data_IF_209874438916
#
_entry.id   IF_209874438916
#
_cell.length_a   1.000
_cell.length_b   1.000
_cell.length_c   1.000
_cell.angle_alpha   90.00
_cell.angle_beta   90.00
_cell.angle_gamma   90.00
#
_symmetry.space_group_name_H-M   'P 1'
#
loop_
_entity.id
_entity.type
_entity.pdbx_description
1 polymer ?
#
# COMPACT_ATOMS: atom_id res chain seq x y z
N UNK A 1 -1.32 6.18 -8.78
CA UNK A 1 -0.44 5.41 -8.38
C UNK A 1 1.19 6.17 -8.35
N UNK A 2 1.72 5.19 -7.59
CA UNK A 2 3.08 5.66 -6.74
C UNK A 2 4.13 4.41 -7.25
N UNK A 3 5.00 5.26 -8.12
CA UNK A 3 6.01 4.63 -8.84
C UNK A 3 7.47 5.14 -8.64
N UNK A 4 8.43 4.73 -8.49
CA UNK A 4 10.06 4.86 -8.72
C UNK A 4 9.97 4.86 -10.45
N UNK A 5 10.61 6.61 -10.85
CA UNK A 5 10.82 6.50 -12.35
C UNK A 5 12.10 5.43 -12.74
N UNK A 6 12.77 5.07 -11.52
CA UNK A 6 13.51 3.97 -12.53
C UNK A 6 13.14 2.16 -12.40
N UNK A 7 11.72 2.24 -11.87
CA UNK A 7 11.22 0.92 -11.99
C UNK A 7 10.12 0.78 -13.33
N UNK A 8 10.79 0.86 -14.47
CA UNK A 8 10.04 0.77 -15.54
C UNK A 8 9.51 -1.09 -15.57
N UNK A 9 10.33 -1.95 -14.72
CA UNK A 9 9.50 -3.26 -14.34
C UNK A 9 8.20 -2.98 -13.99
N UNK A 10 7.91 -2.37 -12.58
CA UNK A 10 6.92 -2.03 -11.98
C UNK A 10 5.99 -1.57 -12.69
N UNK A 11 6.25 -0.58 -13.68
CA UNK A 11 5.64 0.57 -14.50
C UNK A 11 4.47 -0.41 -15.45
N UNK A 12 5.50 -1.23 -15.89
CA UNK A 12 4.70 -2.38 -17.11
C UNK A 12 3.57 -3.16 -16.33
N UNK A 13 3.97 -3.62 -15.08
CA UNK A 13 3.21 -4.57 -14.45
C UNK A 13 2.10 -3.96 -13.84
N UNK A 14 2.28 -2.76 -13.58
CA UNK A 14 1.05 -2.01 -12.72
C UNK A 14 -0.07 -2.10 -14.27
N UNK A 15 0.43 -1.56 -15.30
CA UNK A 15 0.12 -0.41 -16.71
C UNK A 15 -1.16 -1.94 -17.11
N UNK A 16 -0.40 -3.25 -16.58
CA UNK A 16 -0.97 -4.57 -16.91
C UNK A 16 -2.90 -5.00 -16.09
N UNK A 17 -2.83 -4.68 -15.02
CA UNK A 17 -3.51 -4.72 -13.73
C UNK A 17 -4.48 -3.61 -13.66
N UNK A 18 -4.11 -2.14 -14.14
CA UNK A 18 -4.98 -1.11 -14.49
C UNK A 18 -5.84 -1.64 -16.03
N UNK A 19 -5.36 -2.22 -16.69
CA UNK A 19 -5.83 -2.83 -17.99
C UNK A 19 -6.62 -3.64 -17.98
N UNK A 20 -7.23 -4.60 -16.69
CA UNK A 20 -7.70 -5.31 -16.31
C UNK A 20 -9.06 -4.88 -15.65
N UNK A 21 -9.16 -3.83 -15.42
CA UNK A 21 -10.16 -3.10 -14.98
C UNK A 21 -10.75 -1.71 -16.37
N UNK A 22 -10.04 -2.00 -17.01
CA UNK A 22 -10.59 -1.00 -18.10
C UNK A 22 -9.76 0.44 -17.98
N UNK A 23 -8.99 0.30 -17.29
CA UNK A 23 -8.25 1.44 -17.28
C UNK A 23 -6.66 1.81 -17.94
N UNK A 24 -6.38 2.80 -18.79
CA UNK A 24 -4.36 3.18 -19.30
C UNK A 24 -4.20 3.89 -18.51
N UNK A 25 -2.52 3.95 -18.78
CA UNK A 25 -1.97 4.96 -18.35
C UNK A 25 -2.22 6.40 -18.88
N UNK A 26 -3.08 6.80 -19.53
CA UNK A 26 -3.34 7.92 -20.65
C UNK A 26 -4.91 7.97 -19.46
N UNK A 27 -5.50 7.48 -19.22
CA UNK A 27 -6.69 7.65 -18.50
C UNK A 27 -6.60 8.72 -17.81
N UNK A 28 -7.49 9.83 -17.63
CA UNK A 28 -7.54 11.02 -16.78
C UNK A 28 -7.92 10.76 -15.28
N UNK A 29 -8.42 9.15 -15.24
CA UNK A 29 -8.35 9.01 -13.65
C UNK A 29 -6.92 8.79 -13.46
N UNK A 30 -6.25 8.00 -14.01
CA UNK A 30 -4.67 7.83 -13.48
C UNK A 30 -3.74 8.97 -13.34
N UNK A 31 -3.73 8.98 -12.64
CA UNK A 31 -2.45 10.05 -12.43
C UNK A 31 -0.95 9.11 -11.39
N UNK A 32 0.35 8.99 -12.56
CA UNK A 32 1.44 8.27 -12.00
C UNK A 32 1.83 9.45 -11.03
N UNK A 33 2.61 9.08 -9.89
CA UNK A 33 3.37 10.12 -9.16
C UNK A 33 4.79 9.63 -8.70
N UNK A 34 5.60 10.06 -9.29
CA UNK A 34 7.16 9.36 -8.92
C UNK A 34 7.11 9.80 -7.54
N UNK A 35 7.49 8.06 -6.91
CA UNK A 35 7.52 8.11 -5.86
C UNK A 35 8.85 8.61 -4.98
N UNK A 36 9.19 9.17 -3.74
CA UNK A 36 10.00 9.92 -3.18
C UNK A 36 10.76 8.93 -2.86
N UNK A 37 12.36 9.35 -3.05
CA UNK A 37 13.54 8.52 -2.78
C UNK A 37 14.29 9.49 -1.67
N UNK A 38 14.00 9.32 -0.69
CA UNK A 38 15.41 10.19 0.61
C UNK A 38 16.74 9.54 0.10
N UNK A 39 17.54 10.51 0.59
CA UNK A 39 18.68 10.28 0.51
C UNK A 39 19.44 9.31 2.22
N UNK A 40 18.56 9.58 2.79
CA UNK A 40 18.94 8.92 4.46
C UNK A 40 17.07 8.72 5.03
N UNK A 41 17.90 7.83 6.11
CA UNK A 41 16.44 7.05 6.73
C UNK A 41 16.09 8.08 7.74
N UNK A 42 16.88 9.20 8.25
CA UNK A 42 16.47 10.21 9.88
C UNK A 42 15.96 9.11 10.97
N UNK A 43 14.94 9.44 11.00
CA UNK A 43 13.96 9.06 12.50
C UNK A 43 13.14 7.73 11.80
N UNK A 44 13.08 7.56 11.05
CA UNK A 44 12.59 6.10 9.85
C UNK A 44 13.31 4.56 10.12
N UNK A 45 12.28 3.89 10.40
CA UNK A 45 13.53 2.50 10.74
C UNK A 45 14.36 2.23 9.18
N UNK A 46 13.97 2.73 8.23
CA UNK A 46 14.37 2.38 6.85
C UNK A 46 14.43 3.55 5.63
N UNK A 47 15.65 3.63 5.25
CA UNK A 47 15.53 4.72 3.80
C UNK A 47 13.78 4.42 3.26
N UNK A 48 13.54 3.15 2.59
CA UNK A 48 12.54 2.71 2.15
C UNK A 48 11.00 3.00 2.74
N UNK A 49 11.25 2.80 3.92
CA UNK A 49 10.14 3.23 4.79
C UNK A 49 9.77 4.81 5.10
N UNK A 50 11.13 5.71 5.08
CA UNK A 50 10.62 7.05 4.74
C UNK A 50 10.53 7.38 3.79
N UNK A 51 10.55 6.55 2.29
CA UNK A 51 10.41 6.84 0.83
C UNK A 51 8.72 6.65 0.67
N UNK A 52 8.38 5.66 1.72
CA UNK A 52 7.17 5.05 0.96
C UNK A 52 6.16 6.16 1.89
N UNK A 53 6.33 6.72 3.18
CA UNK A 53 5.36 7.57 3.89
C UNK A 53 5.69 8.84 3.10
N UNK A 54 6.55 8.96 2.69
CA UNK A 54 6.68 10.53 2.02
C UNK A 54 6.09 10.63 0.54
N UNK A 55 5.94 9.38 -0.22
CA UNK A 55 5.69 9.29 -1.16
C UNK A 55 4.03 9.51 -1.01
N UNK A 56 3.44 8.71 0.09
CA UNK A 56 2.11 9.34 0.11
C UNK A 56 1.77 10.36 0.45
N UNK A 57 2.55 10.69 1.91
CA UNK A 57 2.18 12.66 1.86
C UNK A 57 1.70 13.10 0.28
N UNK A 58 2.70 13.24 -0.12
CA UNK A 58 2.82 14.10 -1.62
C UNK A 58 2.00 14.41 -2.49
N UNK A 59 1.50 12.61 -2.51
CA UNK A 59 -0.07 12.00 -2.92
C UNK A 59 -1.07 13.12 -2.38
N UNK A 60 -1.08 13.05 -1.04
CA UNK A 60 -2.11 13.65 -0.45
C UNK A 60 -2.28 15.00 -0.70
N UNK A 61 -0.77 15.68 -0.92
CA UNK A 61 -0.99 17.29 -0.74
C UNK A 61 -1.43 17.27 -2.23
N UNK A 62 -0.53 16.55 -3.25
CA UNK A 62 -1.06 16.78 -4.32
C UNK A 62 -2.78 17.05 -4.90
N UNK A 63 -3.50 15.59 -3.79
CA UNK A 63 -5.04 15.72 -3.85
C UNK A 63 -5.82 16.77 -3.40
N UNK A 64 -4.99 17.47 -2.19
CA UNK A 64 -5.40 18.62 -1.74
C UNK A 64 -5.46 19.92 -2.39
N UNK A 65 -4.01 20.32 -2.78
CA UNK A 65 -4.13 21.13 -4.16
C UNK A 65 -4.67 21.65 -5.26
N UNK A 66 -4.96 20.35 -6.02
CA UNK A 66 -5.97 19.91 -6.86
C UNK A 66 -7.53 19.95 -6.81
N UNK A 67 -7.72 20.37 -4.91
CA UNK A 67 -9.28 19.82 -4.71
C UNK A 67 -9.96 18.64 -5.07
N UNK A 68 -8.84 17.21 -5.23
CA UNK A 68 -9.57 16.53 -4.77
C UNK A 68 -10.87 16.07 -3.96
N UNK A 69 -11.79 15.79 -4.17
CA UNK A 69 -12.73 15.14 -2.82
C UNK A 69 -12.83 13.10 -2.79
N UNK A 70 -12.58 12.57 -3.62
CA UNK A 70 -11.58 11.01 -3.59
C UNK A 70 -10.87 11.12 -4.36
N UNK A 71 -10.06 10.19 -4.11
CA UNK A 71 -8.84 9.30 -4.24
C UNK A 71 -8.15 8.07 -4.36
N UNK A 72 -7.70 7.50 -5.10
CA UNK A 72 -7.51 6.08 -4.79
C UNK A 72 -5.71 6.17 -4.86
N UNK A 73 -4.96 5.60 -4.01
CA UNK A 73 -3.88 5.46 -3.61
C UNK A 73 -3.00 3.90 -4.03
N UNK A 74 -2.67 3.71 -4.94
CA UNK A 74 -2.12 2.35 -5.67
C UNK A 74 -0.45 2.44 -5.63
N UNK A 75 0.26 1.50 -5.09
CA UNK A 75 1.33 1.75 -4.96
C UNK A 75 1.77 0.70 -6.44
N UNK A 76 2.84 0.61 -6.94
CA UNK A 76 3.44 0.13 -8.36
C UNK A 76 3.47 -1.56 -8.47
N UNK A 77 3.42 -2.23 -6.69
CA UNK A 77 3.59 -3.67 -6.75
C UNK A 77 1.93 -4.56 -6.52
N UNK A 78 1.03 -3.03 -6.80
CA UNK A 78 -0.49 -4.14 -6.54
C UNK A 78 -0.77 -4.90 -7.85
N UNK A 79 -1.69 -5.90 -7.56
CA UNK A 79 -2.20 -6.88 -8.00
C UNK A 79 -3.73 -6.84 -7.61
N UNK A 80 -4.41 -7.15 -8.57
CA UNK A 80 -5.90 -7.11 -8.52
C UNK A 80 -6.36 -8.62 -8.09
N UNK A 81 -7.09 -9.04 -7.24
CA UNK A 81 -7.17 -10.19 -6.68
C UNK A 81 -8.64 -10.78 -7.81
N UNK A 82 -8.85 -12.49 -7.83
CA UNK A 82 -10.32 -12.81 -8.65
C UNK A 82 -11.23 -12.40 -8.28
N UNK A 83 -11.51 -11.93 -6.84
CA UNK A 83 -12.63 -11.44 -6.19
C UNK A 83 -13.14 -9.78 -7.19
N UNK A 84 -12.28 -8.94 -7.25
CA UNK A 84 -12.14 -7.86 -7.89
C UNK A 84 -12.08 -7.70 -9.32
N UNK A 85 -12.01 -8.89 -9.92
CA UNK A 85 -12.57 -9.05 -11.32
C UNK A 85 -13.52 -9.73 -11.41
N UNK A 86 -13.89 -10.64 -11.14
CA UNK A 86 -15.28 -11.35 -11.24
C UNK A 86 -16.57 -10.44 -10.23
N UNK A 87 -16.39 -9.68 -9.46
CA UNK A 87 -17.38 -9.08 -8.23
C UNK A 87 -17.80 -7.91 -8.70
N UNK A 88 -16.34 -7.02 -9.01
CA UNK A 88 -16.90 -5.76 -9.54
C UNK A 88 -16.81 -4.81 -7.95
N UNK A 89 -16.79 -3.42 -8.64
CA UNK A 89 -16.51 -2.73 -7.21
C UNK A 89 -17.67 -2.00 -7.19
N UNK A 90 -18.87 -2.74 -6.97
CA UNK A 90 -20.26 -1.79 -7.25
C UNK A 90 -20.79 -1.20 -5.46
N UNK A 91 -20.46 -1.77 -5.01
CA UNK A 91 -20.44 -1.52 -3.34
C UNK A 91 -19.42 -0.70 -2.92
N UNK A 92 -18.19 -0.64 -3.39
CA UNK A 92 -17.25 0.15 -3.12
C UNK A 92 -17.91 1.91 -3.44
N UNK A 93 -18.06 1.38 -3.98
CA UNK A 93 -18.74 2.84 -5.53
C UNK A 93 -20.15 3.74 -4.27
N UNK A 94 -21.09 2.64 -4.52
CA UNK A 94 -22.21 2.83 -3.33
C UNK A 94 -22.04 3.44 -1.92
N UNK A 95 -21.03 2.63 -1.63
CA UNK A 95 -21.05 2.80 0.06
C UNK A 95 -20.08 4.88 0.40
N UNK A 96 -20.84 5.45 1.49
CA UNK A 96 -19.91 6.63 2.05
C UNK A 96 -18.78 6.15 3.23
N UNK A 97 -18.15 5.70 2.74
CA UNK A 97 -16.69 5.64 3.57
C UNK A 97 -16.03 6.54 3.64
N UNK A 98 -15.15 6.88 4.51
CA UNK A 98 -14.36 8.14 4.43
C UNK A 98 -12.78 7.55 3.96
N UNK A 99 -12.40 6.10 4.80
CA UNK A 99 -11.35 5.76 4.68
C UNK A 99 -11.62 4.32 4.08
N UNK A 100 -10.49 3.67 2.79
CA UNK A 100 -11.13 2.54 2.73
C UNK A 100 -9.65 1.72 2.30
N UNK A 101 -9.77 0.16 3.29
CA UNK A 101 -8.15 -0.48 2.86
C UNK A 101 -8.39 -1.70 2.00
N UNK A 102 -7.80 -1.65 1.03
CA UNK A 102 -8.44 -2.71 -0.16
C UNK A 102 -8.03 -4.05 0.47
N UNK A 103 -8.03 -4.79 1.54
CA UNK A 103 -7.82 -5.43 2.50
C UNK A 103 -6.15 -6.27 2.77
N UNK A 104 -6.09 -7.12 3.09
CA UNK A 104 -4.74 -7.50 3.04
C UNK A 104 -4.46 -8.85 2.12
N UNK A 105 -4.79 -8.87 1.26
CA UNK A 105 -4.79 -9.22 0.44
C UNK A 105 -4.14 -11.29 0.12
N UNK A 106 -4.47 -11.78 1.35
CA UNK A 106 -4.95 -12.96 1.87
C UNK A 106 -5.83 -13.92 2.22
N UNK A 107 -7.25 -12.96 1.81
CA UNK A 107 -8.68 -13.63 2.50
C UNK A 107 -8.89 -15.16 1.54
N UNK A 108 -9.45 -15.80 2.20
CA UNK A 108 -10.25 -16.92 1.57
C UNK A 108 -11.20 -16.20 0.73
N UNK A 109 -11.93 -16.79 -0.67
CA UNK A 109 -13.11 -16.51 -0.78
C UNK A 109 -14.31 -16.59 -0.28
N UNK A 110 -14.66 -15.97 0.69
CA UNK A 110 -15.90 -16.34 1.34
C UNK A 110 -17.11 -15.66 0.75
N UNK A 111 -18.31 -15.95 0.17
CA UNK A 111 -19.26 -15.15 -0.23
C UNK A 111 -19.26 -14.86 -2.07
N UNK A 112 -20.38 -14.30 -2.32
CA UNK A 112 -20.59 -13.66 -3.47
C UNK A 112 -20.73 -12.04 -2.99
N UNK A 113 -19.99 -11.38 -3.89
CA UNK A 113 -19.92 -9.95 -4.00
C UNK A 113 -18.45 -9.49 -3.19
N UNK A 114 -18.55 -8.23 -3.31
CA UNK A 114 -17.07 -7.55 -2.36
C UNK A 114 -17.98 -6.62 -1.27
N UNK A 115 -17.63 -7.32 -0.03
CA UNK A 115 -18.88 -6.78 0.83
C UNK A 115 -17.56 -5.83 1.69
N UNK A 116 -18.18 -4.47 2.25
CA UNK A 116 -17.21 -3.69 3.27
C UNK A 116 -17.35 -3.39 4.79
N UNK A 117 -16.11 -4.48 5.53
CA UNK A 117 -16.02 -4.15 6.67
C UNK A 117 -15.64 -3.65 7.45
N UNK A 118 -16.45 -3.06 8.90
CA UNK A 118 -15.87 -1.69 10.06
C UNK A 118 -14.30 -1.79 10.10
N UNK A 119 -13.52 -1.56 9.74
CA UNK A 119 -11.94 -1.54 10.40
C UNK A 119 -12.23 -0.57 12.18
N UNK A 120 -12.38 -0.68 12.59
CA UNK A 120 -12.20 -0.62 13.89
C UNK A 120 -10.81 0.71 14.33
N UNK A 121 -11.25 1.79 15.30
CA UNK A 121 -9.79 2.51 15.44
C UNK A 121 -8.73 1.98 16.13
N UNK A 122 -8.99 0.33 16.79
CA UNK A 122 -7.58 -0.35 17.39
C UNK A 122 -6.98 -0.96 16.60
N UNK A 123 -7.59 -1.21 15.55
CA UNK A 123 -7.26 -2.14 14.50
C UNK A 123 -6.02 -1.66 13.26
N UNK A 124 -4.80 -1.86 13.46
CA UNK A 124 -3.98 -1.83 12.65
C UNK A 124 -3.85 -2.31 11.46
N UNK A 125 -3.92 -1.10 10.30
CA UNK A 125 -3.52 -1.58 8.94
C UNK A 125 -2.16 -2.06 8.62
N UNK A 126 -2.32 -3.19 7.87
CA UNK A 126 -0.83 -3.40 6.80
C UNK A 126 -1.23 -3.94 5.58
N UNK A 127 0.15 -3.33 4.79
CA UNK A 127 0.06 -3.58 3.07
C UNK A 127 -0.96 -2.51 2.55
N UNK A 128 -0.61 -1.03 2.69
CA UNK A 128 -1.19 0.02 2.09
C UNK A 128 -1.28 0.17 0.97
N UNK A 129 -0.73 -0.92 -0.27
CA UNK A 129 -0.57 -0.65 -1.41
C UNK A 129 -2.08 -0.71 -2.45
N UNK A 130 -2.96 -0.20 -1.46
CA UNK A 130 -4.46 0.61 -2.10
C UNK A 130 -5.14 0.87 -0.59
N UNK A 131 -5.55 2.10 -1.22
CA UNK A 131 -5.98 3.25 0.09
C UNK A 131 -6.42 3.85 -0.39
N UNK A 132 -7.95 3.87 -0.31
CA UNK A 132 -9.30 5.08 -0.81
C UNK A 132 -9.43 5.86 0.17
N UNK A 133 -9.51 7.30 -0.11
CA UNK A 133 -9.96 8.47 0.73
C UNK A 133 -10.99 9.25 -0.11
N UNK A 134 -12.07 9.67 1.03
CA UNK A 134 -12.65 10.56 0.69
C UNK A 134 -13.47 12.12 1.47
N UNK A 135 -13.49 12.87 0.65
CA UNK A 135 -13.85 14.32 1.37
C UNK A 135 -12.79 15.01 2.59
N UNK A 136 -12.76 15.38 3.61
CA UNK A 136 -12.09 16.38 4.47
C UNK A 136 -10.83 15.04 5.14
N UNK A 137 -11.25 13.85 5.15
CA UNK A 137 -10.19 13.22 6.13
C UNK A 137 -8.98 13.40 4.82
N UNK A 138 -8.72 13.77 3.72
CA UNK A 138 -7.56 13.90 3.04
C UNK A 138 -6.55 14.97 3.69
N UNK A 139 -7.26 16.02 3.54
CA UNK A 139 -6.36 17.16 4.55
C UNK A 139 -6.46 16.93 5.76
N UNK A 140 -6.68 16.50 6.70
CA UNK A 140 -6.86 16.34 7.59
C UNK A 140 -5.47 15.06 8.07
N UNK A 141 -5.12 14.21 7.15
CA UNK A 141 -4.19 12.61 7.03
C UNK A 141 -3.32 14.33 6.32
N UNK A 142 -3.47 14.78 5.71
CA UNK A 142 -1.94 15.49 5.36
C UNK A 142 -1.29 16.07 6.53
N UNK A 143 -1.91 17.32 7.31
CA UNK A 143 -1.86 17.71 8.46
C UNK A 143 -1.40 16.31 9.88
N UNK A 144 -1.80 15.35 9.76
CA UNK A 144 -1.66 14.33 10.45
C UNK A 144 0.04 14.34 10.34
N UNK A 145 0.43 13.64 8.98
CA UNK A 145 1.46 13.02 8.89
C UNK A 145 2.26 13.87 8.93
N UNK A 146 2.33 15.26 8.49
CA UNK A 146 3.27 16.20 8.91
C UNK A 146 3.84 16.26 10.28
N UNK A 147 2.55 16.56 11.22
CA UNK A 147 2.72 16.68 12.19
C UNK A 147 3.71 15.24 12.87
N UNK A 148 3.86 14.10 12.16
CA UNK A 148 4.58 12.83 12.72
C UNK A 148 5.63 13.04 12.48
N UNK A 149 6.21 13.78 11.42
CA UNK A 149 7.34 14.05 10.72
C UNK A 149 8.22 14.96 12.15
N UNK A 150 7.78 16.06 12.89
CA UNK A 150 8.38 16.58 13.78
C UNK A 150 8.35 15.99 14.71
N UNK A 151 8.05 14.56 15.44
CA UNK A 151 7.86 14.06 16.63
C UNK A 151 8.90 13.34 16.46
N UNK A 152 9.61 12.71 17.57
CA UNK A 152 10.54 11.79 17.79
C UNK A 152 9.83 10.70 17.48
N UNK A 153 11.11 9.84 17.18
CA UNK A 153 10.86 7.87 16.62
C UNK A 153 10.14 7.66 18.08
N UNK A 154 9.37 6.90 17.84
CA UNK A 154 8.67 6.50 18.89
C UNK A 154 7.63 6.75 20.00
N UNK A 155 7.35 8.45 19.45
CA UNK A 155 6.65 9.01 20.14
C UNK A 155 4.91 8.39 20.19
N UNK A 156 4.21 8.46 21.75
CA UNK A 156 3.29 7.82 21.93
C UNK A 156 2.05 8.55 21.01
N UNK A 157 2.35 9.26 20.74
CA UNK A 157 1.31 10.51 19.46
C UNK A 157 1.26 9.77 18.32
N UNK A 158 2.27 9.27 17.94
CA UNK A 158 3.00 8.34 17.07
C UNK A 158 3.87 9.74 16.31
N UNK A 159 5.11 8.93 16.17
CA UNK A 159 6.45 9.87 15.28
C UNK A 159 6.56 8.72 13.81
N UNK A 160 7.30 9.14 13.49
CA UNK A 160 7.81 8.93 12.20
C UNK A 160 7.95 7.17 12.41
N UNK A 161 7.60 6.85 11.36
CA UNK A 161 7.14 4.88 11.04
C UNK A 161 6.91 4.66 9.40
N UNK A 162 6.71 3.57 8.96
CA UNK A 162 6.25 3.22 8.16
C UNK A 162 4.87 3.36 7.85
N UNK A 163 4.37 3.62 6.25
CA UNK A 163 2.77 4.41 6.01
C UNK A 163 1.72 3.56 6.44
N UNK A 164 1.84 2.21 6.76
CA UNK A 164 0.95 1.21 7.38
C UNK A 164 0.46 2.06 8.62
N UNK A 165 1.88 2.27 9.97
CA UNK A 165 1.72 2.00 10.86
C UNK A 165 1.12 3.68 10.92
N UNK A 166 1.46 4.97 10.04
CA UNK A 166 0.65 6.45 10.66
C UNK A 166 -0.62 5.91 9.93
N UNK A 167 -1.13 5.69 8.98
CA UNK A 167 -2.83 5.34 8.95
C UNK A 167 -3.37 4.85 9.77
N UNK A 168 -2.52 3.37 10.89
CA UNK A 168 -3.42 2.95 11.58
C UNK A 168 -3.24 3.89 13.22
N UNK A 169 -2.04 4.81 13.15
CA UNK A 169 -2.46 6.06 14.09
C UNK A 169 -3.23 6.59 14.15
N UNK A 170 -3.49 7.44 12.77
CA UNK A 170 -4.34 8.53 12.45
C UNK A 170 -6.04 7.45 12.44
N UNK A 171 -6.13 6.63 12.45
CA UNK A 171 -7.55 6.19 12.84
C UNK A 171 -7.67 6.03 13.76
N UNK A 172 -6.48 5.29 14.75
CA UNK A 172 -6.88 5.11 16.13
C UNK A 172 -6.94 7.05 16.93
N UNK A 173 -6.51 8.08 16.49
CA UNK A 173 -6.28 9.14 16.98
C UNK A 173 -7.91 9.91 16.40
N UNK A 174 -8.65 9.43 15.76
CA UNK A 174 -9.54 9.65 15.04
C UNK A 174 -10.89 8.32 14.56
N UNK A 175 -11.36 8.17 16.06
CA UNK A 175 -12.08 7.27 15.74
C UNK A 175 -13.75 7.39 14.86
N UNK A 176 -13.42 8.76 14.80
CA UNK A 176 -15.20 8.87 13.99
C UNK A 176 -14.99 8.74 12.81
N UNK A 177 -13.90 8.80 12.08
CA UNK A 177 -13.94 8.31 10.91
C UNK A 177 -14.58 7.00 10.53
N UNK A 178 -15.12 7.33 9.31
CA UNK A 178 -15.63 6.15 9.15
C UNK A 178 -14.28 5.00 7.95
N UNK A 179 -13.91 4.24 8.09
CA UNK A 179 -12.88 3.54 7.65
C UNK A 179 -13.38 2.20 7.55
N UNK A 180 -13.41 1.69 6.37
CA UNK A 180 -13.40 0.40 5.81
C UNK A 180 -12.33 -0.71 5.25
N UNK A 181 -12.74 -1.81 4.93
CA UNK A 181 -11.85 -2.74 4.26
C UNK A 181 -12.41 -3.75 4.06
N UNK A 182 -12.18 -4.31 1.91
CA UNK A 182 -12.92 -4.85 1.79
C UNK A 182 -12.34 -6.33 2.12
N UNK A 183 -13.64 -6.92 1.98
CA UNK A 183 -13.98 -8.42 1.99
C UNK A 183 -14.44 -9.10 1.20
N UNK A 184 -14.14 -10.22 0.19
CA UNK A 184 -12.73 -10.13 0.20
C UNK A 184 -11.52 -9.37 -0.13
N UNK A 185 -10.57 -9.49 0.20
CA UNK A 185 -9.38 -8.38 -0.26
C UNK A 185 -10.07 -8.07 -1.71
N UNK A 186 -9.88 -6.81 -2.27
CA UNK A 186 -9.91 -6.81 -4.19
C UNK A 186 -8.41 -6.36 -4.14
N UNK A 187 -7.26 -6.48 -3.70
CA UNK A 187 -5.80 -6.02 -3.83
C UNK A 187 -5.14 -6.95 -3.25
N UNK A 188 -3.58 -7.39 -4.04
CA UNK A 188 -2.73 -8.11 -3.26
C UNK A 188 -1.21 -7.23 -3.65
N UNK A 189 -0.45 -7.56 -2.61
CA UNK A 189 0.98 -6.86 -2.95
C UNK A 189 1.76 -8.10 -3.43
N UNK A 190 2.16 -7.48 -4.89
CA UNK A 190 3.14 -8.67 -5.69
C UNK A 190 4.25 -8.71 -4.55
N UNK A 191 4.72 -9.58 -4.44
CA UNK A 191 5.89 -9.98 -3.59
C UNK A 191 7.33 -9.21 -4.89
N UNK A 192 8.22 -8.89 -3.84
CA UNK A 192 9.48 -8.02 -4.79
C UNK A 192 10.78 -8.31 -3.97
N UNK A 193 11.60 -8.13 -5.07
CA UNK A 193 12.93 -7.75 -4.04
C UNK A 193 12.58 -6.54 -3.03
N UNK A 194 12.30 -5.54 -2.51
CA UNK A 194 12.13 -4.46 -2.15
C UNK A 194 13.00 -4.18 -1.06
N UNK A 195 13.70 -2.99 -0.95
CA UNK A 195 14.88 -2.42 -0.14
C UNK A 195 14.05 -2.10 1.28
N UNK A 196 12.66 -1.99 1.44
CA UNK A 196 11.81 -1.87 2.89
C UNK A 196 11.76 -2.51 3.45
N UNK A 197 11.69 -3.97 3.06
CA UNK A 197 12.59 -5.18 3.54
C UNK A 197 13.78 -5.47 3.94
N UNK A 198 14.75 -4.56 4.72
CA UNK A 198 16.04 -5.20 5.05
C UNK A 198 15.70 -6.71 5.54
N UNK A 199 15.86 -7.91 4.46
CA UNK A 199 16.47 -9.13 5.10
C UNK A 199 17.39 -9.09 6.30
N UNK A 200 16.58 -9.54 7.67
CA UNK A 200 17.67 -9.83 8.37
C UNK A 200 18.29 -11.28 7.81
N UNK A 201 19.62 -11.52 7.43
CA UNK A 201 20.06 -12.65 6.65
C UNK A 201 19.57 -13.70 6.83
N UNK A 202 18.26 -14.45 6.52
CA UNK A 202 18.38 -16.26 6.45
C UNK A 202 19.18 -16.73 6.09
N UNK A 203 20.70 -16.94 6.65
CA UNK A 203 21.54 -17.69 6.25
C UNK A 203 21.28 -18.77 5.74
N UNK A 204 21.53 -19.15 4.55
CA UNK A 204 21.33 -20.33 3.48
C UNK A 204 20.97 -21.73 4.97
N UNK A 205 19.70 -21.78 5.33
CA UNK A 205 19.63 -23.14 5.78
C UNK A 205 20.21 -24.09 5.35
N UNK A 206 20.52 -25.45 5.96
CA UNK A 206 21.75 -26.36 5.16
C UNK A 206 20.72 -27.18 4.52
N UNK A 207 19.03 -26.85 4.34
CA UNK A 207 18.47 -27.37 3.21
C UNK A 207 19.17 -27.09 1.75
N UNK A 208 19.31 -25.72 1.62
CA UNK A 208 19.64 -25.11 0.44
C UNK A 208 21.36 -26.00 -0.17
N UNK A 209 22.14 -26.69 0.45
CA UNK A 209 23.18 -26.63 0.06
C UNK A 209 23.75 -28.12 -0.45
N UNK A 210 22.55 -28.82 0.54
CA UNK A 210 22.79 -30.48 0.04
C UNK A 210 21.90 -30.70 -1.68
N UNK A 211 21.07 -30.22 -2.03
CA UNK A 211 20.54 -29.77 -3.70
C UNK A 211 21.81 -28.96 -4.56
N UNK A 212 22.07 -27.91 -4.36
CA UNK A 212 22.94 -27.90 -4.61
C UNK A 212 24.20 -29.13 -4.84
N UNK A 213 24.62 -29.75 -4.39
CA UNK A 213 25.86 -30.88 -3.98
C UNK A 213 25.54 -31.44 -4.87
N UNK A 214 23.93 -32.55 -4.81
CA UNK A 214 23.06 -33.18 -5.58
C UNK A 214 23.16 -33.11 -6.83
N UNK A 215 23.08 -31.79 -7.74
CA UNK A 215 22.91 -31.14 -8.82
C UNK A 215 24.46 -31.19 -9.36
N UNK A 216 25.45 -31.08 -9.22
CA UNK A 216 27.11 -31.03 -9.62
C UNK A 216 27.26 -32.40 -9.59
N UNK A 217 26.90 -33.67 -9.21
CA UNK A 217 27.21 -34.82 -9.67
C UNK A 217 26.62 -35.22 -10.65
N UNK A 218 25.09 -34.74 -11.01
CA UNK A 218 24.92 -35.15 -12.19
C UNK A 218 25.10 -34.67 -13.26
N UNK A 219 26.12 -33.77 -13.32
CA UNK A 219 26.60 -32.97 -14.40
C UNK A 219 27.90 -33.50 -14.84
N UNK A 220 28.63 -34.23 -13.68
CA UNK A 220 30.28 -34.74 -13.99
C UNK A 220 29.29 -36.21 -14.47
N UNK A 221 28.82 -37.04 -15.11
CA UNK A 221 28.82 -38.50 -15.76
C UNK A 221 28.39 -38.25 -16.97
#
# INVERSE_FOLDING_TARGET
MINLPERTDRRCEIEVELGRIGLGPDDPLVQVFPAVRPAERGEFESIGARGCFLSHLEVLRDAVAKGYRSILILEDDVDWTSAALSEGAGELLASDWAFLHGGPGNDAVAGKGIGLARLVPGQDVRLTHFIGLRGEIIARLVAYLQAMLTRPAGSPEGGPMHVDGAYSWFRRAHPEVDARVCVPSVARQRSSRSDIFQHRGWRASRPADWARRLLRRVQAL
#
